data_IF_178887563480
#
_entry.id   IF_178887563480
#
_cell.length_a   1.000
_cell.length_b   1.000
_cell.length_c   1.000
_cell.angle_alpha   90.00
_cell.angle_beta   90.00
_cell.angle_gamma   90.00
#
_symmetry.space_group_name_H-M   'P 1'
#
loop_
_entity.id
_entity.type
_entity.pdbx_description
1 polymer ?
#
# COMPACT_ATOMS: atom_id res chain seq x y z
N UNK A 1 37.99 19.47 -18.11
CA UNK A 1 37.52 18.44 -17.44
C UNK A 1 36.73 18.83 -16.68
N UNK A 2 35.15 18.64 -16.61
CA UNK A 2 34.44 18.24 -15.30
C UNK A 2 33.64 17.08 -15.45
N UNK A 3 33.93 16.35 -14.35
CA UNK A 3 32.76 15.67 -13.81
C UNK A 3 33.69 15.62 -12.30
N UNK A 4 32.62 15.27 -11.09
CA UNK A 4 31.84 14.57 -10.91
C UNK A 4 30.15 14.40 -10.15
N UNK A 5 29.40 13.92 -11.28
CA UNK A 5 28.07 13.53 -11.02
C UNK A 5 28.40 12.23 -10.08
N UNK A 6 28.49 12.59 -8.98
CA UNK A 6 28.43 11.47 -7.94
C UNK A 6 26.83 10.84 -8.04
N UNK A 7 26.67 9.75 -7.94
CA UNK A 7 25.19 9.15 -7.88
C UNK A 7 24.46 9.82 -6.80
N UNK A 8 23.00 10.55 -7.65
CA UNK A 8 22.27 10.82 -6.65
C UNK A 8 22.24 9.85 -5.22
N UNK A 9 22.25 10.23 -3.96
CA UNK A 9 22.45 9.25 -2.90
C UNK A 9 20.97 9.04 -2.87
N UNK A 10 20.99 7.79 -2.43
CA UNK A 10 18.98 7.48 -2.36
C UNK A 10 18.43 8.14 -1.02
N UNK A 11 17.41 8.90 -1.57
CA UNK A 11 16.89 9.79 -0.23
C UNK A 11 16.84 8.56 0.68
N UNK A 12 16.67 8.56 1.88
CA UNK A 12 16.24 7.72 2.51
C UNK A 12 14.87 8.10 2.37
N UNK A 13 13.67 7.44 2.36
CA UNK A 13 12.04 7.25 1.86
C UNK A 13 11.91 8.41 3.43
N UNK A 14 11.21 9.10 3.26
CA UNK A 14 10.61 9.83 4.62
C UNK A 14 9.19 8.85 5.12
N UNK A 15 9.27 9.04 6.45
CA UNK A 15 8.09 8.37 7.47
C UNK A 15 6.68 8.05 6.65
N UNK A 16 6.46 9.26 6.02
CA UNK A 16 5.10 9.78 5.70
C UNK A 16 5.42 8.81 3.47
N UNK A 17 6.45 8.97 3.18
CA UNK A 17 6.39 8.13 1.98
C UNK A 17 6.79 6.45 2.14
N UNK A 18 6.76 5.93 3.21
CA UNK A 18 7.11 4.88 3.49
C UNK A 18 5.08 4.28 4.01
N UNK A 19 4.87 4.96 4.87
CA UNK A 19 3.40 5.10 4.99
C UNK A 19 2.62 5.09 3.60
N UNK A 20 2.84 5.63 2.78
CA UNK A 20 2.42 5.61 1.56
C UNK A 20 2.39 5.13 0.52
N UNK A 21 3.22 4.17 0.86
CA UNK A 21 3.63 3.17 -0.19
C UNK A 21 3.07 1.32 0.29
N UNK A 22 2.86 1.84 2.10
CA UNK A 22 1.96 0.70 2.68
C UNK A 22 0.15 1.00 2.17
N UNK A 23 -0.13 1.69 1.97
CA UNK A 23 -1.34 2.03 1.88
C UNK A 23 -1.93 1.16 0.42
N UNK A 24 -1.03 1.82 -0.59
CA UNK A 24 -0.84 1.47 -2.02
C UNK A 24 -0.92 0.11 -2.18
N UNK A 25 0.40 -0.88 -1.31
CA UNK A 25 0.58 -1.53 -1.56
C UNK A 25 -1.07 -2.84 -0.53
N UNK A 26 -1.91 -2.23 0.39
CA UNK A 26 -2.40 -2.80 1.19
C UNK A 26 -3.52 -2.09 0.56
N UNK A 27 -4.40 -1.38 -0.61
CA UNK A 27 -5.32 -1.31 -1.38
C UNK A 27 -5.43 -2.24 -2.78
N UNK A 28 -3.84 -2.31 -3.27
CA UNK A 28 -3.96 -2.88 -4.36
C UNK A 28 -4.22 -4.45 -3.86
N UNK A 29 -3.89 -5.19 -2.64
CA UNK A 29 -4.55 -6.54 -2.36
C UNK A 29 -5.54 -6.51 -2.14
N UNK A 30 -5.94 -5.77 -1.48
CA UNK A 30 -8.27 -5.55 -1.27
C UNK A 30 -8.55 -5.26 -2.94
N UNK A 31 -8.03 -4.58 -3.59
CA UNK A 31 -8.87 -4.63 -4.85
C UNK A 31 -8.63 -5.64 -5.56
N UNK A 32 -7.63 -6.61 -5.67
CA UNK A 32 -7.01 -7.98 -5.90
C UNK A 32 -8.10 -9.28 -5.71
N UNK A 33 -8.61 -9.01 -4.18
CA UNK A 33 -9.51 -9.61 -3.23
C UNK A 33 -11.21 -9.22 -4.30
N UNK A 34 -11.28 -8.38 -3.91
CA UNK A 34 -12.89 -7.63 -4.88
C UNK A 34 -12.71 -8.13 -5.75
N UNK A 35 -11.72 -8.00 -6.99
CA UNK A 35 -11.61 -8.43 -8.17
C UNK A 35 -12.07 -9.80 -8.20
N UNK A 36 -11.30 -10.82 -7.40
CA UNK A 36 -11.75 -12.35 -7.28
C UNK A 36 -12.58 -12.74 -7.11
N UNK A 37 -13.41 -11.81 -6.09
CA UNK A 37 -14.73 -11.86 -5.64
C UNK A 37 -15.70 -11.66 -6.48
N UNK A 38 -15.55 -10.54 -7.24
CA UNK A 38 -16.57 -10.32 -8.25
C UNK A 38 -16.62 -11.00 -9.45
N UNK A 39 -15.33 -11.67 -9.50
CA UNK A 39 -15.46 -12.31 -10.74
C UNK A 39 -16.11 -13.74 -11.12
N UNK A 40 -16.16 -14.08 -12.60
CA UNK A 40 -17.18 -15.15 -12.73
C UNK A 40 -16.97 -16.38 -12.49
N UNK A 41 -14.85 -16.45 -12.62
CA UNK A 41 -14.38 -17.95 -12.68
C UNK A 41 -14.77 -18.89 -10.73
N UNK A 42 -15.47 -19.67 -11.06
CA UNK A 42 -15.97 -20.12 -9.44
C UNK A 42 -14.51 -20.76 -8.98
N UNK A 43 -13.55 -21.28 -9.41
CA UNK A 43 -12.13 -21.31 -8.31
C UNK A 43 -11.25 -19.86 -7.73
N UNK A 44 -11.77 -18.73 -7.85
CA UNK A 44 -11.18 -17.88 -7.40
C UNK A 44 -12.19 -16.80 -6.17
N UNK A 45 -13.30 -17.83 -5.45
CA UNK A 45 -14.19 -17.36 -4.52
C UNK A 45 -12.90 -17.06 -3.36
N UNK A 46 -12.47 -15.61 -3.47
CA UNK A 46 -11.79 -15.20 -2.38
C UNK A 46 -12.99 -15.14 -1.15
N UNK A 47 -12.80 -16.00 -0.25
CA UNK A 47 -13.50 -15.80 1.05
C UNK A 47 -14.16 -14.60 1.43
N UNK A 48 -15.32 -14.12 1.98
CA UNK A 48 -15.44 -12.53 2.73
C UNK A 48 -14.95 -12.26 3.94
N UNK A 49 -14.66 -13.50 4.70
CA UNK A 49 -14.02 -13.15 5.72
C UNK A 49 -12.02 -12.48 5.71
N UNK A 50 -11.66 -12.72 3.86
CA UNK A 50 -10.58 -12.31 3.28
C UNK A 50 -10.37 -11.28 2.31
N UNK A 51 -11.78 -10.90 2.78
CA UNK A 51 -11.95 -9.18 1.56
C UNK A 51 -11.98 -8.74 3.32
N UNK A 52 -12.53 -8.87 4.18
CA UNK A 52 -13.22 -8.65 5.41
C UNK A 52 -11.20 -7.80 5.58
N UNK A 53 -10.63 -9.19 6.32
CA UNK A 53 -9.13 -8.86 6.71
C UNK A 53 -8.25 -8.48 5.40
N UNK A 54 -8.21 -8.32 3.97
CA UNK A 54 -7.91 -7.12 3.69
C UNK A 54 -8.20 -5.57 3.51
N UNK A 55 -9.65 -5.16 3.64
CA UNK A 55 -10.09 -3.78 4.07
C UNK A 55 -9.17 -3.89 5.63
N UNK A 56 -9.69 -4.09 6.40
CA UNK A 56 -8.76 -4.02 7.88
C UNK A 56 -7.60 -3.49 7.87
N UNK A 57 -7.13 -4.21 7.01
CA UNK A 57 -5.28 -3.70 7.09
C UNK A 57 -4.75 -2.60 6.00
N UNK A 58 -6.11 -2.19 5.30
CA UNK A 58 -5.67 -1.38 4.36
C UNK A 58 -6.33 0.35 5.15
N UNK A 59 -7.76 -0.64 6.04
CA UNK A 59 -7.99 1.02 7.28
C UNK A 59 -6.85 0.99 8.33
N UNK A 60 -6.10 0.40 8.66
CA UNK A 60 -4.99 0.56 9.60
C UNK A 60 -3.64 1.14 8.78
N UNK A 61 -3.36 0.66 7.72
CA UNK A 61 -2.32 1.23 6.37
C UNK A 61 -2.76 2.75 6.46
N UNK A 62 -3.68 3.00 6.38
CA UNK A 62 -4.30 4.64 6.26
C UNK A 62 -4.32 5.40 7.59
N UNK A 63 -5.00 4.63 8.64
CA UNK A 63 -4.52 5.31 9.70
C UNK A 63 -3.04 5.67 10.38
N UNK A 64 -2.16 5.20 10.29
CA UNK A 64 -0.83 5.22 9.91
C UNK A 64 -0.41 6.13 9.25
N UNK A 65 -0.28 6.76 8.08
CA UNK A 65 -0.29 7.42 7.10
C UNK A 65 -0.99 9.10 7.76
N UNK A 66 -1.89 8.28 7.84
CA UNK A 66 -2.52 10.00 8.77
C UNK A 66 -2.00 10.95 10.28
N UNK A 67 -1.41 10.00 11.02
CA UNK A 67 -0.85 9.83 12.23
C UNK A 67 0.58 10.31 11.84
N UNK A 68 1.19 10.07 10.18
CA UNK A 68 2.48 10.64 9.92
C UNK A 68 2.59 11.57 9.54
N UNK A 69 1.63 12.02 8.81
CA UNK A 69 1.64 13.18 7.95
C UNK A 69 0.80 14.34 8.68
N UNK A 70 0.52 14.30 9.81
CA UNK A 70 -0.11 15.40 11.12
C UNK A 70 1.28 16.09 11.57
N UNK A 71 1.30 16.89 11.44
CA UNK A 71 2.07 18.10 11.90
C UNK A 71 2.12 18.11 13.43
N UNK A 72 3.26 18.36 13.99
CA UNK A 72 3.27 18.10 15.75
C UNK A 72 2.51 19.86 15.71
#
# INVERSE_FOLDING_TARGET
MPTPTGPSSPHPLTAQELAAHEVLTSFDAYARVRAARDGVLPSSRVGPREEERAFDELQQAIARLRTTSRPR
#
